data_IF_853998921943
#
_entry.id   IF_853998921943
#
_cell.length_a   1.000
_cell.length_b   1.000
_cell.length_c   1.000
_cell.angle_alpha   90.00
_cell.angle_beta   90.00
_cell.angle_gamma   90.00
#
_symmetry.space_group_name_H-M   'P 1'
#
loop_
_entity.id
_entity.type
_entity.pdbx_description
1 polymer ?
#
# COMPACT_ATOMS: atom_id res chain seq x y z
N UNK A 1 -2.62 38.61 28.76
CA UNK A 1 -3.72 38.36 28.17
C UNK A 1 -3.42 37.67 27.22
N UNK A 2 -3.57 36.03 27.26
CA UNK A 2 -2.99 35.29 26.68
C UNK A 2 -4.47 34.69 25.66
N UNK A 3 -4.24 34.56 24.32
CA UNK A 3 -4.89 34.68 23.48
C UNK A 3 -4.68 32.64 23.21
N UNK A 4 -5.48 31.86 23.79
CA UNK A 4 -5.99 30.60 23.43
C UNK A 4 -6.24 30.80 22.15
N UNK A 5 -5.28 30.65 21.25
CA UNK A 5 -5.97 30.26 19.86
C UNK A 5 -7.04 28.54 20.02
N UNK A 6 -8.13 28.78 19.58
CA UNK A 6 -9.14 28.04 19.47
C UNK A 6 -9.04 26.47 18.36
N UNK A 7 -8.35 25.56 19.03
CA UNK A 7 -7.66 24.40 17.95
C UNK A 7 -9.06 23.48 17.57
N UNK A 8 -10.02 24.47 17.35
CA UNK A 8 -11.60 23.77 16.99
C UNK A 8 -12.01 24.18 15.67
N UNK A 9 -11.96 25.35 14.87
CA UNK A 9 -12.42 26.11 13.78
C UNK A 9 -12.01 25.93 12.80
N UNK A 10 -11.09 24.92 12.22
CA UNK A 10 -11.03 24.72 10.98
C UNK A 10 -11.43 24.07 9.86
N UNK A 11 -12.57 24.82 9.26
CA UNK A 11 -13.22 23.53 8.56
C UNK A 11 -12.72 22.65 7.49
N UNK A 12 -13.08 21.85 7.28
CA UNK A 12 -12.46 20.62 6.46
C UNK A 12 -12.14 21.34 5.09
N UNK A 13 -12.63 22.32 4.56
CA UNK A 13 -12.03 22.95 3.54
C UNK A 13 -11.05 24.10 3.46
N UNK A 14 -10.82 24.39 4.91
CA UNK A 14 -9.34 25.29 5.40
C UNK A 14 -7.90 23.67 5.27
N UNK A 15 -8.14 22.77 6.06
CA UNK A 15 -7.39 21.76 6.18
C UNK A 15 -7.04 21.09 4.64
N UNK A 16 -7.97 21.04 3.68
CA UNK A 16 -7.43 19.94 2.36
C UNK A 16 -7.01 21.49 1.79
N UNK A 17 -7.33 22.53 1.90
CA UNK A 17 -6.35 23.54 1.28
C UNK A 17 -4.50 23.25 1.63
N UNK A 18 -4.90 23.07 2.95
CA UNK A 18 -3.74 23.03 3.28
C UNK A 18 -2.62 21.96 3.37
N UNK A 19 -3.53 21.15 2.98
CA UNK A 19 -2.65 19.76 2.64
C UNK A 19 -2.48 19.64 1.16
N UNK A 20 -3.07 20.22 0.23
CA UNK A 20 -2.84 20.82 -1.21
C UNK A 20 -1.86 21.93 -1.27
N UNK A 21 -1.42 23.04 -0.83
CA UNK A 21 -0.49 23.74 -0.05
C UNK A 21 0.53 22.53 0.03
N UNK A 22 0.53 22.28 0.83
CA UNK A 22 1.43 21.40 1.28
C UNK A 22 2.31 20.62 0.13
N UNK A 23 1.50 19.93 -0.08
CA UNK A 23 1.65 18.50 -1.65
C UNK A 23 2.50 19.49 -2.70
N UNK A 24 1.90 20.65 -3.33
CA UNK A 24 2.22 21.35 -4.48
C UNK A 24 3.95 21.97 -3.78
N UNK A 25 4.09 22.68 -2.89
CA UNK A 25 4.94 23.35 -2.13
C UNK A 25 6.34 21.82 -2.38
N UNK A 26 5.97 20.84 -1.99
CA UNK A 26 7.04 19.68 -1.76
C UNK A 26 7.14 19.41 -3.42
N UNK A 27 6.51 19.14 -4.58
CA UNK A 27 6.33 19.08 -5.41
C UNK A 27 7.41 20.11 -6.64
N UNK A 28 7.11 21.62 -5.91
CA UNK A 28 8.01 22.76 -6.57
C UNK A 28 9.30 22.53 -6.12
N UNK A 29 9.53 21.85 -4.20
CA UNK A 29 10.71 21.57 -4.19
C UNK A 29 11.27 20.47 -4.48
N UNK A 30 10.97 19.90 -5.63
CA UNK A 30 11.88 18.90 -6.31
C UNK A 30 12.68 19.95 -7.01
N UNK A 31 12.96 20.44 -7.81
CA UNK A 31 13.26 21.38 -9.01
C UNK A 31 13.80 22.75 -8.17
N UNK A 32 12.81 23.46 -7.73
CA UNK A 32 13.42 24.79 -7.43
C UNK A 32 13.33 24.79 -5.80
N UNK A 33 14.65 24.87 -4.97
CA UNK A 33 14.76 24.57 -3.64
C UNK A 33 14.12 25.60 -3.05
N UNK A 34 13.72 25.52 -1.44
CA UNK A 34 13.55 26.05 -0.85
C UNK A 34 11.71 26.96 -1.21
N UNK A 35 10.89 25.44 -1.35
CA UNK A 35 9.76 25.92 -1.74
C UNK A 35 9.02 25.56 -0.33
N UNK A 36 9.28 24.24 0.02
CA UNK A 36 9.04 23.96 1.64
C UNK A 36 8.91 24.95 2.89
N UNK A 37 8.31 25.74 2.91
CA UNK A 37 8.07 26.39 4.59
C UNK A 37 8.67 25.88 5.73
N UNK A 38 10.04 25.62 5.94
CA UNK A 38 10.53 25.51 7.42
C UNK A 38 10.33 27.42 8.25
N UNK A 39 9.29 27.15 9.17
CA UNK A 39 9.62 28.36 10.02
C UNK A 39 10.81 29.70 10.57
N UNK A 40 12.33 28.28 9.68
CA UNK A 40 13.07 29.75 10.77
C UNK A 40 13.90 29.59 9.05
N UNK A 41 13.50 29.77 7.96
CA UNK A 41 14.53 29.91 7.15
C UNK A 41 15.18 31.35 6.93
N UNK A 42 16.44 32.17 7.35
CA UNK A 42 17.08 33.31 7.35
C UNK A 42 16.45 33.85 5.85
N UNK A 43 16.60 32.99 4.92
CA UNK A 43 16.10 33.18 3.21
C UNK A 43 14.71 32.90 3.03
N UNK A 44 14.80 34.12 2.15
CA UNK A 44 13.17 33.64 1.67
C UNK A 44 12.78 32.87 0.45
N UNK A 45 11.80 32.56 0.46
CA UNK A 45 11.39 31.57 -0.70
C UNK A 45 12.21 31.64 -2.10
N UNK A 46 12.44 30.80 -3.35
CA UNK A 46 13.13 31.23 -4.38
C UNK A 46 12.05 31.14 -5.01
N UNK A 47 12.89 32.68 -5.93
CA UNK A 47 11.58 33.26 -6.87
C UNK A 47 12.20 33.34 -8.73
N UNK A 48 11.63 33.04 -9.38
CA UNK A 48 12.52 33.54 -10.51
C UNK A 48 12.38 34.76 -11.00
N UNK A 49 13.71 34.70 -11.64
CA UNK A 49 14.63 36.63 -11.66
C UNK A 49 14.34 36.43 -13.54
N UNK A 50 14.60 35.35 -14.24
CA UNK A 50 14.81 35.42 -15.44
C UNK A 50 13.35 35.25 -16.19
N UNK A 51 13.35 35.35 -17.70
CA UNK A 51 12.13 34.93 -18.31
C UNK A 51 12.06 33.52 -18.77
N UNK A 52 13.32 33.03 -18.85
CA UNK A 52 13.15 30.95 -18.84
C UNK A 52 12.89 30.37 -17.58
N UNK A 53 13.37 31.35 -16.21
CA UNK A 53 12.96 30.46 -15.14
C UNK A 53 11.66 30.96 -14.61
N UNK A 54 11.01 31.42 -15.26
CA UNK A 54 9.60 31.74 -14.90
C UNK A 54 9.06 31.11 -15.84
N UNK A 55 8.99 30.28 -17.10
CA UNK A 55 8.46 29.42 -17.68
C UNK A 55 8.45 28.53 -17.13
N UNK A 56 9.95 27.84 -16.69
CA UNK A 56 9.97 26.54 -15.65
C UNK A 56 9.43 26.68 -14.55
N UNK A 57 9.32 27.67 -14.20
CA UNK A 57 8.80 27.97 -13.01
C UNK A 57 7.34 27.48 -12.64
N UNK A 58 6.51 28.19 -13.66
CA UNK A 58 5.10 27.77 -13.58
C UNK A 58 4.68 26.48 -14.57
N UNK A 59 5.59 26.46 -15.67
CA UNK A 59 5.44 24.78 -16.00
C UNK A 59 5.28 24.28 -15.25
N UNK A 60 6.51 23.74 -14.49
CA UNK A 60 6.56 22.82 -13.49
C UNK A 60 5.30 22.93 -12.03
N UNK A 61 5.06 24.10 -12.17
CA UNK A 61 4.03 24.10 -11.40
C UNK A 61 2.52 23.92 -11.60
N UNK A 62 1.94 23.69 -12.85
CA UNK A 62 1.17 23.60 -13.73
C UNK A 62 1.30 22.00 -13.72
N UNK A 63 2.25 21.37 -14.14
CA UNK A 63 2.19 19.92 -13.80
C UNK A 63 1.96 19.34 -12.66
N UNK A 64 2.67 20.08 -11.51
CA UNK A 64 2.64 19.64 -10.23
C UNK A 64 1.38 19.92 -10.03
N UNK A 65 0.54 20.97 -10.19
CA UNK A 65 -1.24 21.36 -10.21
C UNK A 65 -2.49 20.23 -10.52
N UNK A 66 -1.89 19.80 -11.93
CA UNK A 66 -2.80 18.77 -12.44
C UNK A 66 -2.20 17.00 -11.91
N UNK A 67 -0.82 17.25 -11.19
CA UNK A 67 -0.39 15.64 -10.69
C UNK A 67 -1.21 15.52 -9.37
N UNK A 68 -2.02 16.75 -9.10
CA UNK A 68 -2.37 16.73 -7.06
C UNK A 68 -3.27 15.77 -7.49
N UNK A 69 -4.01 16.08 -9.05
CA UNK A 69 -5.48 15.21 -9.13
C UNK A 69 -5.26 13.77 -9.17
N UNK A 70 -4.36 13.21 -8.98
CA UNK A 70 -3.67 11.89 -8.53
C UNK A 70 -3.35 11.89 -6.94
N UNK A 71 -2.38 12.50 -6.82
CA UNK A 71 -1.35 12.76 -5.12
C UNK A 71 -2.46 13.19 -4.10
N UNK A 72 -3.57 13.73 -4.18
CA UNK A 72 -4.40 14.33 -3.53
C UNK A 72 -5.02 13.01 -2.83
N UNK A 73 -6.02 12.35 -3.81
CA UNK A 73 -6.60 11.24 -3.24
C UNK A 73 -5.72 10.04 -2.66
N UNK A 74 -4.61 9.80 -3.38
CA UNK A 74 -3.57 8.77 -2.93
C UNK A 74 -3.22 9.40 -1.41
N UNK A 75 -2.79 10.56 -1.17
CA UNK A 75 -2.90 10.99 0.15
C UNK A 75 -4.01 11.04 1.30
N UNK A 76 -5.18 11.06 1.19
CA UNK A 76 -6.66 10.89 1.73
C UNK A 76 -6.66 9.03 2.10
N UNK A 77 -6.23 8.03 0.69
CA UNK A 77 -5.99 6.77 1.20
C UNK A 77 -4.37 6.90 2.24
N UNK A 78 -3.67 7.45 2.17
CA UNK A 78 -2.45 7.32 3.23
C UNK A 78 -3.67 7.36 4.45
N UNK A 79 -4.02 8.60 4.91
CA UNK A 79 -4.76 9.36 6.09
C UNK A 79 -5.61 7.87 6.63
N UNK A 80 -6.51 7.48 5.64
CA UNK A 80 -7.38 6.34 5.93
C UNK A 80 -6.65 5.21 6.71
N UNK A 81 -5.43 4.56 5.77
CA UNK A 81 -4.55 3.57 6.09
C UNK A 81 -4.26 3.95 7.56
N UNK A 82 -3.44 4.71 7.70
CA UNK A 82 -3.09 5.25 9.24
C UNK A 82 -4.09 5.41 10.00
N UNK A 83 -5.45 5.85 10.03
CA UNK A 83 -6.31 6.21 10.84
C UNK A 83 -6.59 4.79 11.40
N UNK A 84 -7.16 3.55 10.04
CA UNK A 84 -7.42 2.19 10.95
C UNK A 84 -6.12 1.75 11.47
N UNK A 85 -4.63 2.05 10.64
CA UNK A 85 -3.88 1.07 11.60
C UNK A 85 -3.61 2.02 12.61
N UNK A 86 -3.74 3.08 13.16
CA UNK A 86 -3.65 3.42 14.35
C UNK A 86 -4.20 2.74 15.45
N UNK A 87 -5.78 2.71 15.29
CA UNK A 87 -7.09 2.05 15.75
C UNK A 87 -6.53 0.45 16.20
N UNK A 88 -5.99 -0.15 15.27
CA UNK A 88 -5.32 -1.33 15.47
C UNK A 88 -4.06 -1.80 16.38
N UNK A 89 -3.61 -0.33 16.51
CA UNK A 89 -1.84 0.02 16.93
C UNK A 89 -1.81 -0.95 18.21
N UNK A 90 -2.67 -0.38 18.96
CA UNK A 90 -3.27 -1.10 20.62
C UNK A 90 -3.04 -2.11 20.79
N UNK A 91 -3.32 -3.24 20.21
CA UNK A 91 -2.60 -4.50 19.84
C UNK A 91 -1.48 -4.86 19.75
N UNK A 92 -0.91 -4.14 18.26
CA UNK A 92 0.06 -4.51 18.10
C UNK A 92 1.73 -4.36 18.89
N UNK A 93 1.56 -2.59 19.49
CA UNK A 93 2.32 -2.38 20.39
C UNK A 93 2.42 -2.95 21.95
N UNK A 94 1.23 -3.58 22.42
CA UNK A 94 1.51 -4.63 23.29
C UNK A 94 2.06 -6.10 23.15
N UNK A 95 1.45 -6.53 21.81
CA UNK A 95 1.82 -7.84 21.35
C UNK A 95 3.64 -8.13 20.75
N UNK A 96 3.89 -7.00 20.01
CA UNK A 96 5.05 -7.17 19.10
C UNK A 96 5.18 -8.26 18.46
N UNK A 97 6.18 -8.67 16.93
CA UNK A 97 6.19 -9.73 16.66
C UNK A 97 5.54 -10.86 17.16
N UNK A 98 6.27 -11.64 17.99
CA UNK A 98 5.63 -12.93 18.19
C UNK A 98 4.35 -12.58 18.93
N UNK A 99 3.44 -11.67 19.33
CA UNK A 99 2.09 -11.81 19.85
C UNK A 99 1.51 -11.95 18.23
N UNK A 100 2.11 -10.59 17.58
CA UNK A 100 1.25 -10.78 16.65
C UNK A 100 1.00 -12.15 15.93
N UNK A 101 2.11 -12.33 15.45
CA UNK A 101 2.32 -13.77 14.57
C UNK A 101 1.71 -15.34 14.97
N UNK A 102 1.82 -15.06 17.00
CA UNK A 102 1.12 -15.98 17.45
C UNK A 102 -0.20 -15.59 17.55
N UNK A 103 -1.38 -14.62 17.35
CA UNK A 103 -2.43 -14.48 17.15
C UNK A 103 -3.07 -15.50 15.72
N UNK A 104 -2.21 -14.94 14.66
CA UNK A 104 -2.49 -15.35 13.75
C UNK A 104 -2.39 -16.91 13.49
N UNK A 105 -1.64 -17.30 13.70
CA UNK A 105 -1.68 -18.76 14.29
C UNK A 105 -2.28 -19.15 14.91
N UNK A 106 -3.17 -18.77 15.92
CA UNK A 106 -3.89 -19.09 17.08
C UNK A 106 -5.34 -18.81 16.10
N UNK A 107 -5.66 -17.95 15.36
CA UNK A 107 -6.81 -17.27 14.46
C UNK A 107 -6.69 -18.46 13.51
N UNK A 108 -5.72 -18.79 12.84
CA UNK A 108 -5.97 -19.71 11.70
C UNK A 108 -5.82 -21.39 12.12
N UNK A 109 -5.07 -21.27 13.37
CA UNK A 109 -4.99 -22.94 13.49
C UNK A 109 -6.28 -23.54 14.66
N UNK A 110 -6.86 -22.18 15.20
CA UNK A 110 -8.38 -22.76 15.08
C UNK A 110 -9.42 -22.46 14.42
N UNK A 111 -9.34 -21.56 13.53
CA UNK A 111 -10.20 -22.09 12.08
C UNK A 111 -10.11 -23.36 11.59
N UNK A 112 -8.39 -23.54 11.47
CA UNK A 112 -8.29 -25.32 10.50
C UNK A 112 -9.24 -26.44 11.58
N UNK A 113 -8.67 -25.82 13.09
CA UNK A 113 -9.67 -26.89 13.90
C UNK A 113 -11.39 -26.96 13.86
N UNK A 114 -11.58 -25.81 13.87
CA UNK A 114 -13.09 -25.58 13.88
C UNK A 114 -13.66 -26.36 12.45
N UNK A 115 -13.13 -26.21 10.88
CA UNK A 115 -13.29 -26.75 9.48
C UNK A 115 -13.06 -28.45 10.00
N UNK A 116 -12.40 -28.74 10.89
CA UNK A 116 -11.99 -30.11 10.68
C UNK A 116 -13.19 -31.12 11.51
N UNK A 117 -13.88 -30.37 11.96
CA UNK A 117 -15.29 -30.48 12.94
C UNK A 117 -16.24 -30.65 12.16
N UNK A 118 -16.37 -29.74 11.14
CA UNK A 118 -17.83 -29.11 10.70
C UNK A 118 -17.32 -29.46 9.09
N UNK A 119 -16.34 -29.95 9.02
CA UNK A 119 -16.24 -29.80 7.07
C UNK A 119 -15.40 -31.28 6.20
N UNK A 120 -15.63 -31.21 4.98
CA UNK A 120 -14.90 -32.52 4.25
C UNK A 120 -13.27 -32.10 4.65
N UNK A 121 -12.47 -33.19 4.80
CA UNK A 121 -11.01 -32.82 4.51
C UNK A 121 -10.45 -31.91 3.67
N UNK A 122 -10.87 -32.14 2.94
CA UNK A 122 -10.60 -31.15 1.66
C UNK A 122 -10.59 -29.88 1.57
N UNK A 123 -11.66 -29.00 2.01
CA UNK A 123 -12.03 -28.04 3.43
C UNK A 123 -10.97 -27.50 4.19
N UNK A 124 -10.61 -28.45 4.96
CA UNK A 124 -9.78 -28.18 5.95
C UNK A 124 -8.43 -28.35 5.31
N UNK A 125 -7.99 -28.85 4.61
CA UNK A 125 -7.04 -28.95 3.96
C UNK A 125 -6.60 -27.21 3.07
N UNK A 126 -7.84 -26.63 2.78
CA UNK A 126 -7.90 -25.29 2.06
C UNK A 126 -7.35 -24.15 3.20
N UNK A 127 -8.20 -24.78 4.71
CA UNK A 127 -7.72 -23.70 5.49
C UNK A 127 -6.87 -23.80 5.93
N UNK A 128 -6.09 -24.98 5.99
CA UNK A 128 -4.64 -25.06 6.82
C UNK A 128 -3.87 -24.59 6.01
N UNK A 129 -3.89 -24.72 4.03
CA UNK A 129 -2.54 -24.15 3.43
C UNK A 129 -3.27 -22.44 3.09
N UNK A 130 -4.07 -22.39 3.37
CA UNK A 130 -4.08 -20.32 3.49
C UNK A 130 -3.76 -20.09 4.51
N UNK A 131 -3.73 -20.94 5.55
CA UNK A 131 -3.51 -20.59 7.13
C UNK A 131 -1.93 -20.45 6.86
N UNK A 132 -1.27 -21.10 6.58
CA UNK A 132 0.18 -21.33 6.21
C UNK A 132 0.97 -19.82 5.60
N UNK A 133 -0.34 -19.54 4.58
CA UNK A 133 0.99 -18.80 3.83
C UNK A 133 0.32 -17.38 4.49
N UNK A 134 -1.22 -17.18 5.14
CA UNK A 134 -1.72 -15.95 5.54
C UNK A 134 -0.50 -15.58 6.57
N UNK A 135 -0.40 -16.61 7.43
CA UNK A 135 0.76 -16.30 8.59
C UNK A 135 2.10 -16.32 8.65
N UNK A 136 2.22 -16.81 7.50
CA UNK A 136 4.17 -16.51 7.02
C UNK A 136 4.30 -15.47 6.53
N UNK A 137 3.51 -14.95 5.38
CA UNK A 137 3.34 -13.59 4.97
C UNK A 137 3.44 -12.74 6.24
N UNK A 138 2.34 -12.84 7.20
CA UNK A 138 2.00 -11.82 8.21
C UNK A 138 3.57 -11.74 9.12
N UNK A 139 4.15 -12.94 9.40
CA UNK A 139 5.22 -12.67 9.84
C UNK A 139 6.51 -11.82 9.20
N UNK A 140 6.30 -12.23 8.29
CA UNK A 140 7.59 -11.08 7.29
C UNK A 140 7.06 -9.90 7.07
N UNK A 141 5.83 -9.45 7.52
CA UNK A 141 5.07 -8.01 7.31
C UNK A 141 5.61 -7.26 8.30
N UNK A 142 5.20 -8.45 9.65
CA UNK A 142 5.74 -7.63 10.76
C UNK A 142 7.38 -7.75 11.36
N UNK A 143 7.76 -8.81 10.88
CA UNK A 143 9.37 -8.46 10.52
C UNK A 143 10.01 -7.43 9.65
N UNK A 144 9.63 -6.93 9.10
CA UNK A 144 10.23 -5.68 8.11
C UNK A 144 10.00 -4.13 8.74
N UNK A 145 8.48 -4.38 9.37
CA UNK A 145 8.29 -3.50 10.12
C UNK A 145 9.01 -2.97 10.90
N UNK A 146 9.53 -3.98 11.92
CA UNK A 146 10.32 -4.08 13.12
C UNK A 146 11.57 -3.09 12.92
N UNK A 147 12.54 -2.90 11.51
CA UNK A 147 13.52 -2.49 10.99
C UNK A 147 13.58 -0.84 10.74
N UNK A 148 11.74 -0.43 10.95
CA UNK A 148 11.63 0.60 11.36
C UNK A 148 12.07 1.71 10.92
N UNK A 149 12.70 1.31 8.97
CA UNK A 149 12.94 2.33 8.10
C UNK A 149 11.83 2.81 7.08
N UNK A 150 11.28 3.98 6.67
CA UNK A 150 10.01 4.27 5.99
C UNK A 150 10.62 3.28 4.81
N UNK A 151 11.97 2.88 3.77
CA UNK A 151 11.77 2.30 2.63
C UNK A 151 11.71 0.71 3.09
N UNK A 152 11.85 0.14 3.97
CA UNK A 152 11.84 -1.15 4.90
C UNK A 152 10.62 -1.16 4.17
N UNK A 153 9.16 -0.21 5.11
CA UNK A 153 7.90 -0.27 5.00
C UNK A 153 7.31 -0.58 4.01
N UNK A 154 7.90 0.32 3.33
CA UNK A 154 7.41 1.03 1.64
C UNK A 154 7.67 -0.56 0.53
N UNK A 155 8.79 -1.15 0.37
CA UNK A 155 9.52 -1.86 -0.05
C UNK A 155 9.20 -3.32 -0.03
N UNK A 156 8.89 -3.64 1.21
CA UNK A 156 9.00 -4.90 1.85
C UNK A 156 7.52 -5.13 2.78
N UNK A 157 6.98 -4.60 3.54
CA UNK A 157 6.50 -4.91 4.52
C UNK A 157 4.71 -4.85 4.32
N UNK A 158 4.17 -3.45 3.09
CA UNK A 158 3.32 -3.40 2.65
C UNK A 158 2.75 -4.41 1.84
N UNK A 159 3.97 -4.72 0.72
CA UNK A 159 3.93 -6.05 -0.18
C UNK A 159 3.38 -7.35 0.65
N UNK A 160 4.27 -7.99 1.62
CA UNK A 160 3.81 -8.89 2.49
C UNK A 160 2.19 -9.01 3.22
N UNK A 161 2.27 -7.88 3.58
CA UNK A 161 0.56 -7.63 4.17
C UNK A 161 -0.34 -7.60 3.07
N UNK A 162 -0.13 -7.13 2.01
CA UNK A 162 -1.17 -7.74 0.75
C UNK A 162 -0.59 -9.03 0.45
N UNK A 163 0.20 -10.01 0.45
CA UNK A 163 0.68 -10.88 -0.06
C UNK A 163 -0.24 -12.17 0.95
N UNK A 164 0.16 -11.39 2.54
CA UNK A 164 -1.05 -12.20 3.47
C UNK A 164 -2.60 -11.86 3.46
N UNK A 165 -3.01 -11.16 2.71
CA UNK A 165 -4.28 -10.81 2.29
C UNK A 165 -4.92 -11.31 1.01
N UNK A 166 -4.14 -11.87 0.14
CA UNK A 166 -4.40 -11.94 -1.31
C UNK A 166 -4.18 -13.12 -1.45
N UNK A 167 -3.20 -13.77 -1.02
CA UNK A 167 -2.56 -15.08 -1.34
C UNK A 167 -3.42 -16.26 -1.07
N UNK A 168 -3.89 -15.96 0.23
CA UNK A 168 -4.83 -17.25 1.18
C UNK A 168 -6.15 -17.88 0.41
N UNK A 169 -6.66 -17.34 -0.68
CA UNK A 169 -7.79 -17.64 -1.05
C UNK A 169 -7.28 -18.35 -2.66
N UNK A 170 -6.51 -18.25 -2.73
CA UNK A 170 -5.22 -18.42 -4.05
C UNK A 170 -4.73 -20.02 -3.49
N UNK A 171 -3.94 -20.09 -2.39
CA UNK A 171 -3.67 -21.38 -2.44
C UNK A 171 -4.86 -21.88 -1.97
N UNK A 172 -5.73 -22.01 -1.31
CA UNK A 172 -6.76 -22.57 -1.06
C UNK A 172 -7.37 -23.23 -2.28
N UNK A 173 -7.74 -21.93 -3.30
CA UNK A 173 -7.97 -22.89 -4.72
C UNK A 173 -7.47 -23.93 -5.32
N UNK A 174 -6.34 -23.78 -4.78
CA UNK A 174 -4.58 -24.79 -5.58
C UNK A 174 -4.84 -26.13 -5.05
N UNK A 175 -5.76 -26.36 -3.72
CA UNK A 175 -5.92 -27.35 -2.73
C UNK A 175 -7.07 -28.14 -3.20
N UNK A 176 -8.07 -27.32 -3.57
CA UNK A 176 -9.56 -27.64 -3.41
C UNK A 176 -9.95 -27.34 -4.67
N UNK A 177 -10.96 -28.15 -5.88
CA UNK A 177 -11.24 -28.13 -6.83
C UNK A 177 -12.56 -26.84 -6.52
N UNK A 178 -13.30 -27.69 -5.85
CA UNK A 178 -14.73 -26.73 -5.55
C UNK A 178 -14.62 -25.29 -5.80
N UNK A 179 -12.98 -24.56 -5.37
CA UNK A 179 -13.17 -23.49 -5.48
C UNK A 179 -12.53 -22.96 -6.31
N UNK A 180 -12.56 -23.66 -7.84
CA UNK A 180 -12.13 -23.19 -8.89
C UNK A 180 -12.70 -22.11 -9.96
N UNK A 181 -13.49 -22.34 -9.71
CA UNK A 181 -14.50 -21.45 -10.64
C UNK A 181 -14.62 -20.00 -10.36
N UNK A 182 -14.53 -19.98 -8.70
CA UNK A 182 -14.71 -18.91 -8.25
C UNK A 182 -13.36 -18.31 -7.93
N UNK A 183 -12.20 -19.02 -8.04
CA UNK A 183 -11.18 -17.87 -7.34
C UNK A 183 -9.99 -18.28 -8.79
N UNK A 184 -9.93 -19.53 -9.44
CA UNK A 184 -8.87 -19.56 -10.35
C UNK A 184 -9.13 -19.27 -11.94
N UNK A 185 -10.60 -19.47 -11.99
CA UNK A 185 -11.25 -19.17 -13.48
C UNK A 185 -11.47 -17.64 -13.33
N UNK A 186 -11.69 -16.52 -12.58
CA UNK A 186 -11.60 -15.65 -12.55
C UNK A 186 -10.10 -15.14 -13.04
N UNK A 187 -9.04 -15.48 -11.90
CA UNK A 187 -7.99 -15.13 -11.91
C UNK A 187 -7.10 -15.54 -13.22
N UNK A 188 -7.54 -16.22 -13.96
CA UNK A 188 -6.52 -16.58 -15.39
C UNK A 188 -7.59 -15.87 -16.59
N UNK A 189 -9.32 -15.25 -16.15
CA UNK A 189 -9.48 -14.31 -16.97
C UNK A 189 -8.78 -12.65 -16.75
N UNK A 190 -8.75 -12.69 -15.38
CA UNK A 190 -7.96 -11.27 -15.09
C UNK A 190 -6.56 -11.43 -15.63
N UNK A 191 -5.98 -12.29 -15.54
CA UNK A 191 -4.41 -12.44 -16.66
C UNK A 191 -4.35 -12.24 -17.54
N UNK A 192 -5.27 -12.82 -18.67
CA UNK A 192 -5.50 -12.68 -19.61
C UNK A 192 -5.53 -11.25 -20.22
N UNK A 193 -6.48 -10.63 -19.38
CA UNK A 193 -6.82 -9.07 -19.48
C UNK A 193 -5.50 -8.21 -19.25
N UNK A 194 -4.76 -8.98 -18.25
CA UNK A 194 -3.62 -8.04 -17.72
C UNK A 194 -2.70 -8.49 -19.18
N UNK A 195 -2.41 -9.46 -19.63
CA UNK A 195 -1.45 -9.29 -21.09
C UNK A 195 -2.04 -8.84 -22.21
N UNK A 196 -3.04 -8.32 -21.96
CA UNK A 196 -3.55 -7.95 -23.91
C UNK A 196 -3.72 -6.81 -23.38
N UNK A 197 -3.83 -6.00 -22.02
CA UNK A 197 -3.84 -4.39 -22.12
C UNK A 197 -2.63 -4.06 -21.44
N UNK A 198 -2.42 -3.79 -20.33
CA UNK A 198 -1.21 -2.91 -19.92
C UNK A 198 0.08 -3.56 -20.23
N UNK A 199 0.27 -5.16 -20.36
CA UNK A 199 1.54 -5.94 -20.23
C UNK A 199 1.95 -6.00 -21.97
N UNK A 200 0.52 -5.66 -22.99
CA UNK A 200 1.13 -5.97 -24.17
C UNK A 200 2.00 -4.58 -24.69
N UNK A 201 1.56 -3.62 -24.05
CA UNK A 201 2.56 -2.38 -23.96
C UNK A 201 4.08 -2.26 -23.76
N UNK A 202 4.90 -2.77 -24.89
CA UNK A 202 6.58 -3.28 -24.62
C UNK A 202 6.62 -4.69 -24.75
N UNK A 203 5.82 -5.39 -25.13
CA UNK A 203 5.94 -7.05 -25.52
C UNK A 203 6.39 -7.60 -24.50
N UNK A 204 6.21 -6.74 -23.27
CA UNK A 204 6.14 -7.95 -21.90
C UNK A 204 5.25 -9.31 -21.65
N UNK A 205 4.26 -9.23 -22.65
CA UNK A 205 2.90 -10.35 -22.87
C UNK A 205 3.81 -11.46 -23.60
N UNK A 206 4.66 -11.39 -24.70
CA UNK A 206 5.66 -12.03 -25.65
C UNK A 206 6.21 -13.00 -24.54
N UNK A 207 7.00 -12.42 -23.77
CA UNK A 207 8.24 -12.80 -22.86
C UNK A 207 7.15 -13.59 -22.20
N UNK A 208 6.23 -13.48 -20.96
CA UNK A 208 5.84 -13.94 -20.44
C UNK A 208 5.15 -15.76 -20.71
N UNK A 209 4.34 -14.76 -21.67
CA UNK A 209 3.64 -16.32 -22.64
C UNK A 209 4.48 -17.21 -23.12
N UNK A 210 6.04 -16.89 -23.68
CA UNK A 210 7.11 -17.85 -23.96
C UNK A 210 7.55 -18.60 -22.91
N UNK A 211 7.84 -17.90 -21.82
CA UNK A 211 8.64 -18.39 -20.99
C UNK A 211 7.87 -19.16 -19.41
N UNK A 212 6.15 -19.13 -20.06
CA UNK A 212 5.71 -19.16 -18.27
C UNK A 212 4.27 -19.66 -18.76
N UNK A 213 3.67 -20.50 -18.27
CA UNK A 213 2.45 -21.58 -18.48
C UNK A 213 1.50 -21.20 -17.14
N UNK A 214 0.31 -20.75 -16.94
CA UNK A 214 -0.10 -19.75 -16.15
C UNK A 214 -0.85 -21.54 -15.62
N UNK A 215 -0.54 -22.47 -14.69
CA UNK A 215 -1.22 -23.53 -14.19
C UNK A 215 -0.51 -23.45 -12.57
N UNK A 216 -1.57 -24.13 -11.46
CA UNK A 216 -1.29 -24.39 -10.44
C UNK A 216 -0.42 -23.36 -9.36
N UNK A 217 0.79 -23.43 -9.14
CA UNK A 217 1.83 -22.87 -8.31
C UNK A 217 2.04 -21.55 -9.02
N UNK A 218 1.93 -21.54 -10.55
CA UNK A 218 2.16 -20.42 -10.84
C UNK A 218 1.14 -18.82 -10.53
N UNK A 219 -0.48 -19.63 -10.35
CA UNK A 219 -1.38 -18.88 -9.59
C UNK A 219 -0.47 -17.68 -8.21
N UNK A 220 -0.07 -18.63 -7.77
CA UNK A 220 0.25 -17.75 -6.07
C UNK A 220 1.74 -17.09 -6.61
N UNK A 221 2.40 -17.06 -7.59
CA UNK A 221 3.43 -16.33 -8.34
C UNK A 221 3.05 -15.28 -9.03
N UNK A 222 1.91 -15.31 -9.20
CA UNK A 222 1.20 -14.10 -10.58
C UNK A 222 0.90 -13.58 -9.33
N UNK A 223 0.30 -13.43 -8.32
CA UNK A 223 -0.80 -12.69 -7.19
C UNK A 223 0.09 -12.40 -6.36
N UNK A 224 1.51 -12.77 -6.13
CA UNK A 224 2.05 -12.35 -5.03
C UNK A 224 2.60 -11.25 -5.79
N UNK A 225 3.59 -11.56 -7.18
CA UNK A 225 3.75 -10.53 -7.60
C UNK A 225 2.84 -9.20 -8.45
N UNK A 226 1.35 -9.70 -8.30
CA UNK A 226 0.73 -8.18 -8.20
C UNK A 226 0.26 -7.54 -6.56
N UNK A 227 0.75 -8.19 -5.77
CA UNK A 227 0.54 -8.01 -4.30
C UNK A 227 1.43 -6.97 -4.25
N UNK A 228 3.01 -6.83 -4.55
CA UNK A 228 3.85 -6.26 -4.72
C UNK A 228 3.86 -4.61 -5.21
N UNK A 229 3.51 -4.42 -6.04
CA UNK A 229 3.32 -3.20 -6.73
C UNK A 229 1.96 -2.45 -5.59
N UNK A 230 1.11 -3.46 -5.91
CA UNK A 230 -0.32 -2.80 -4.80
C UNK A 230 0.46 -2.65 -3.30
N UNK A 231 0.93 -3.31 -2.79
CA UNK A 231 1.96 -3.04 -2.01
C UNK A 231 2.49 -1.99 -1.53
N UNK A 232 3.37 -1.30 -2.44
CA UNK A 232 4.57 0.21 -3.24
C UNK A 232 3.65 1.04 -3.01
N UNK A 233 1.89 1.03 -3.53
CA UNK A 233 0.78 2.16 -3.98
C UNK A 233 0.72 2.44 -2.65
N UNK A 234 0.44 1.38 -1.71
CA UNK A 234 -0.36 1.27 -0.27
C UNK A 234 0.77 2.25 0.71
N UNK A 235 1.71 1.98 0.52
CA UNK A 235 3.36 1.85 1.34
C UNK A 235 3.76 3.72 0.75
N UNK A 236 3.41 4.31 -0.42
CA UNK A 236 3.68 4.89 -0.89
C UNK A 236 2.75 6.18 -0.66
N UNK A 237 1.22 5.85 -0.83
CA UNK A 237 0.19 6.29 -0.14
C UNK A 237 0.73 6.93 1.03
N UNK A 238 0.68 5.95 1.99
CA UNK A 238 1.14 6.29 3.81
C UNK A 238 2.54 7.38 3.70
N UNK A 239 3.43 7.13 3.15
CA UNK A 239 4.72 8.05 3.41
C UNK A 239 4.20 9.22 2.67
N UNK A 240 3.70 9.24 1.48
CA UNK A 240 2.79 10.53 1.33
C UNK A 240 1.93 11.42 2.21
N UNK A 241 1.14 10.62 3.22
CA UNK A 241 0.45 10.75 3.98
C UNK A 241 1.03 11.70 5.44
N UNK A 242 2.26 11.12 5.66
CA UNK A 242 3.50 11.36 6.71
C UNK A 242 4.04 12.51 5.75
N UNK A 243 4.43 12.69 4.83
CA UNK A 243 4.97 14.03 4.36
C UNK A 243 3.49 15.20 4.55
N UNK A 244 2.85 15.26 4.44
CA UNK A 244 1.90 16.47 4.39
C UNK A 244 1.28 16.46 6.16
N UNK A 245 1.26 15.84 6.49
CA UNK A 245 0.66 15.48 7.71
C UNK A 245 1.76 14.67 8.73
N UNK A 246 2.82 14.65 9.57
CA UNK A 246 3.53 13.90 10.34
C UNK A 246 2.99 13.66 11.28
N UNK A 247 3.05 12.17 11.42
CA UNK A 247 2.52 11.75 12.86
C UNK A 247 3.84 12.41 13.87
N UNK A 248 2.60 12.98 15.08
CA UNK A 248 3.49 13.26 16.24
C UNK A 248 3.41 12.23 17.44
#
# INVERSE_FOLDING_TARGET
MATRTRKGDAGVLEEIRTDLRRLHDGWMALVFPRQRGRGHAVMGRWTPETTPQQVGYYGWGIVGALGLLALYPLTVLGFATRYYAATLDSTRTRLGIAGVTALAVLAWGGLTALAHLRLEPEAVLAVAAAGVVATGSTALAAACSRIGGRPVSVLLAYPFALTALFLPPVVAALVTPSLEDVVLEPSYAFAVQLLEGPLAVGGINELLRANFELAGTAYAAMWTAIAFPLGWLLGGAVALANLVRPSS
#
